data_IF_235326337819
#
_entry.id   IF_235326337819
#
_cell.length_a   1.000
_cell.length_b   1.000
_cell.length_c   1.000
_cell.angle_alpha   90.00
_cell.angle_beta   90.00
_cell.angle_gamma   90.00
#
_symmetry.space_group_name_H-M   'P 1'
#
loop_
_entity.id
_entity.type
_entity.pdbx_description
1 polymer ?
#
# COMPACT_ATOMS: atom_id res chain seq x y z
N UNK A 1 -12.60 7.68 -9.51
CA UNK A 1 -10.91 8.50 -9.56
C UNK A 1 -10.62 7.56 -11.02
N UNK A 2 -9.93 8.56 -11.67
CA UNK A 2 -9.81 8.05 -12.97
C UNK A 2 -8.13 7.62 -13.23
N UNK A 3 -7.53 7.24 -14.15
CA UNK A 3 -6.69 6.81 -14.37
C UNK A 3 -5.31 7.89 -14.49
N UNK A 4 -4.45 8.04 -13.43
CA UNK A 4 -3.23 8.98 -13.25
C UNK A 4 -3.94 10.57 -12.33
N UNK A 5 -4.98 9.67 -12.30
CA UNK A 5 -5.72 10.95 -11.06
C UNK A 5 -5.12 10.22 -9.30
N UNK A 6 -5.16 11.64 -8.65
CA UNK A 6 -5.02 11.72 -7.08
C UNK A 6 -6.41 12.27 -6.80
N UNK A 7 -7.49 11.39 -5.82
CA UNK A 7 -7.90 11.68 -5.26
C UNK A 7 -8.47 12.39 -3.72
N UNK A 8 -8.38 13.33 -3.49
CA UNK A 8 -8.28 13.97 -2.32
C UNK A 8 -9.81 13.65 -1.45
N UNK A 9 -9.54 12.99 -0.59
CA UNK A 9 -10.89 12.80 0.53
C UNK A 9 -10.48 13.62 1.84
N UNK A 10 -10.60 14.81 1.86
CA UNK A 10 -10.55 15.66 3.39
C UNK A 10 -12.20 15.35 4.34
N UNK A 11 -11.59 15.80 5.19
CA UNK A 11 -12.68 15.68 6.15
C UNK A 11 -12.32 15.93 7.58
N UNK A 12 -13.06 16.06 9.06
CA UNK A 12 -12.87 15.91 10.15
C UNK A 12 -12.59 14.87 10.47
N UNK A 13 -11.40 14.46 12.05
CA UNK A 13 -11.74 13.47 12.62
C UNK A 13 -12.77 12.72 12.74
N UNK A 14 -12.87 11.26 12.51
CA UNK A 14 -15.14 10.94 12.86
C UNK A 14 -15.87 10.68 11.59
N UNK A 15 -15.18 11.60 10.50
CA UNK A 15 -16.22 11.45 9.27
C UNK A 15 -16.17 10.46 8.05
N UNK A 16 -16.35 9.06 8.78
CA UNK A 16 -15.46 8.18 8.52
C UNK A 16 -15.61 7.95 7.47
N UNK A 17 -14.60 8.11 7.05
CA UNK A 17 -13.60 8.26 5.87
C UNK A 17 -12.90 6.85 5.55
N UNK A 18 -12.18 6.56 6.46
CA UNK A 18 -11.65 5.33 6.75
C UNK A 18 -12.81 4.25 6.70
N UNK A 19 -13.62 4.08 7.22
CA UNK A 19 -14.91 3.38 7.02
C UNK A 19 -15.29 3.21 5.55
N UNK A 20 -15.65 3.99 5.04
CA UNK A 20 -15.76 3.56 3.69
C UNK A 20 -14.67 3.23 2.82
N UNK A 21 -13.74 3.73 2.79
CA UNK A 21 -12.46 3.10 2.01
C UNK A 21 -12.17 1.27 2.58
N UNK A 22 -12.21 1.24 3.68
CA UNK A 22 -12.77 -0.15 3.92
C UNK A 22 -13.66 -0.91 3.78
N UNK A 23 -15.31 -0.89 3.27
CA UNK A 23 -16.21 -0.80 2.98
C UNK A 23 -15.49 -1.49 1.47
N UNK A 24 -14.90 -0.24 0.75
CA UNK A 24 -14.25 -0.19 -0.79
C UNK A 24 -13.21 -1.50 -0.93
N UNK A 25 -12.82 -1.48 0.39
CA UNK A 25 -11.50 -2.94 -0.18
C UNK A 25 -11.80 -3.96 0.62
N UNK A 26 -12.95 -4.45 1.61
CA UNK A 26 -13.57 -5.49 1.98
C UNK A 26 -13.28 -5.59 3.15
N UNK A 27 -12.63 -4.87 3.95
CA UNK A 27 -12.56 -5.04 5.57
C UNK A 27 -13.72 -5.08 6.17
N UNK A 28 -14.51 -3.77 5.96
CA UNK A 28 -16.14 -3.64 6.35
C UNK A 28 -17.04 -4.20 5.39
N UNK A 29 -18.00 -4.86 6.00
CA UNK A 29 -18.99 -5.12 5.11
C UNK A 29 -20.21 -3.30 4.86
N UNK A 30 -20.64 -3.62 3.43
CA UNK A 30 -21.55 -2.28 3.46
C UNK A 30 -23.10 -2.42 3.08
N UNK A 31 -23.78 -1.63 3.62
CA UNK A 31 -24.75 -2.05 3.94
C UNK A 31 -25.92 -1.75 2.81
N UNK A 32 -25.15 -1.02 0.97
CA UNK A 32 -25.92 -0.47 0.47
C UNK A 32 -24.75 -0.21 0.02
N UNK A 33 -25.27 0.41 -1.70
CA UNK A 33 -24.12 1.05 -2.87
C UNK A 33 -23.63 0.37 -3.79
N UNK A 34 -22.82 0.33 -4.65
CA UNK A 34 -21.91 -0.66 -5.43
C UNK A 34 -20.75 -0.37 -5.73
N UNK A 35 -19.80 -1.03 -5.94
CA UNK A 35 -18.44 -0.79 -6.99
C UNK A 35 -18.46 -0.72 -7.77
N UNK A 36 -17.89 -0.03 -8.84
CA UNK A 36 -17.34 -0.34 -10.32
C UNK A 36 -16.00 0.15 -10.23
N UNK A 37 -15.26 -0.61 -11.42
CA UNK A 37 -14.24 -0.86 -12.01
C UNK A 37 -14.21 -1.24 -13.19
N UNK A 38 -13.64 -0.32 -13.89
CA UNK A 38 -13.02 -0.43 -15.51
C UNK A 38 -14.75 -0.46 -16.28
N UNK A 39 -15.61 0.26 -15.68
CA UNK A 39 -17.57 -0.17 -16.16
C UNK A 39 -17.94 -1.24 -15.47
N UNK A 40 -16.92 -2.10 -15.03
CA UNK A 40 -17.85 -3.45 -14.41
C UNK A 40 -18.21 -3.41 -12.47
N UNK A 41 -19.42 -3.68 -12.54
CA UNK A 41 -19.22 -4.07 -10.81
C UNK A 41 -18.63 -5.18 -10.45
N UNK A 42 -18.42 -5.04 -9.43
CA UNK A 42 -17.22 -5.82 -8.51
C UNK A 42 -18.30 -5.84 -6.87
N UNK A 43 -18.02 -7.18 -7.06
CA UNK A 43 -18.27 -7.36 -5.98
C UNK A 43 -16.92 -8.21 -5.09
N UNK A 44 -16.99 -7.15 -3.50
CA UNK A 44 -15.83 -7.38 -2.93
C UNK A 44 -16.74 -7.42 -1.36
N UNK A 45 -16.04 -8.72 -1.16
CA UNK A 45 -16.74 -9.53 0.50
C UNK A 45 -15.20 -9.46 1.15
N UNK A 46 -14.15 -9.41 1.00
CA UNK A 46 -13.12 -9.79 1.47
C UNK A 46 -11.54 -8.82 0.82
N UNK A 47 -10.44 -8.54 1.66
CA UNK A 47 -9.70 -7.82 1.04
C UNK A 47 -9.12 -8.57 -0.38
N UNK A 48 -8.74 -9.75 -0.14
CA UNK A 48 -8.38 -10.67 -1.00
C UNK A 48 -8.90 -10.44 -2.49
N UNK A 49 -10.19 -9.82 -2.59
CA UNK A 49 -11.44 -10.05 -3.81
C UNK A 49 -10.74 -8.36 -4.63
N UNK A 50 -10.69 -7.29 -3.78
CA UNK A 50 -10.06 -6.25 -3.80
C UNK A 50 -8.44 -6.15 -4.80
N UNK A 51 -7.65 -6.80 -3.77
CA UNK A 51 -6.43 -7.27 -3.81
C UNK A 51 -6.28 -8.09 -6.03
N UNK A 52 -7.05 -8.91 -5.87
CA UNK A 52 -7.18 -9.64 -7.14
C UNK A 52 -7.53 -8.81 -8.24
N UNK A 53 -8.38 -8.02 -7.93
CA UNK A 53 -8.96 -6.79 -9.18
C UNK A 53 -7.70 -5.63 -9.13
N UNK A 54 -6.91 -5.77 -8.41
CA UNK A 54 -5.49 -4.67 -8.49
C UNK A 54 -5.80 -3.48 -7.62
N UNK A 55 -6.84 -3.75 -6.94
CA UNK A 55 -7.15 -2.49 -5.82
C UNK A 55 -6.19 -2.46 -4.40
N UNK A 56 -5.23 -1.93 -4.10
CA UNK A 56 -4.42 -1.73 -2.80
C UNK A 56 -4.89 -0.76 -2.08
N UNK A 57 -5.08 -1.16 -0.24
CA UNK A 57 -5.05 -0.11 0.71
C UNK A 57 -3.76 -0.04 1.84
N UNK A 58 -3.47 0.70 1.75
CA UNK A 58 -2.51 1.39 2.94
C UNK A 58 -3.81 2.21 4.42
N UNK A 59 -3.52 1.07 5.44
CA UNK A 59 -4.70 1.80 6.23
C UNK A 59 -4.30 2.98 7.48
N UNK A 60 -4.62 3.82 7.88
CA UNK A 60 -3.95 4.95 9.05
C UNK A 60 -3.08 4.13 9.56
N UNK A 61 -3.38 3.28 10.87
CA UNK A 61 -2.63 2.34 11.99
C UNK A 61 -1.69 1.84 11.31
N UNK A 62 -0.24 1.81 10.94
CA UNK A 62 0.07 1.51 10.29
C UNK A 62 1.12 -0.15 11.21
N UNK A 63 0.98 0.69 12.54
CA UNK A 63 1.66 0.07 13.54
C UNK A 63 1.03 -1.32 13.90
N UNK A 64 -0.15 -1.14 14.19
CA UNK A 64 -1.84 -2.21 14.93
C UNK A 64 -1.83 -2.88 13.51
N UNK A 65 -1.97 -3.14 12.66
CA UNK A 65 -2.54 -3.50 11.36
C UNK A 65 -1.64 -3.91 10.31
N UNK A 66 -0.64 -3.33 10.00
CA UNK A 66 0.38 -3.37 8.71
C UNK A 66 1.63 -3.97 8.91
N UNK A 67 2.19 -3.22 10.05
CA UNK A 67 3.58 -3.74 9.79
C UNK A 67 4.21 -4.61 10.79
N UNK A 68 4.97 -5.53 9.99
CA UNK A 68 5.54 -7.02 10.46
C UNK A 68 6.51 -6.77 11.41
N UNK A 69 6.52 -5.95 12.43
CA UNK A 69 7.85 -5.00 13.18
C UNK A 69 9.18 -6.39 13.47
N UNK A 70 9.07 -7.21 13.88
CA UNK A 70 10.51 -8.57 14.42
C UNK A 70 10.71 -8.68 12.81
N UNK A 71 10.05 -8.54 11.91
CA UNK A 71 10.58 -9.00 10.32
C UNK A 71 11.47 -8.02 9.76
N UNK A 72 11.69 -8.72 8.45
CA UNK A 72 13.02 -7.90 8.06
C UNK A 72 12.39 -6.88 6.55
N UNK A 73 12.57 -6.29 6.35
CA UNK A 73 12.00 -5.25 5.07
C UNK A 73 11.82 -6.02 4.25
N UNK A 74 12.77 -7.12 3.74
CA UNK A 74 12.42 -8.09 2.90
C UNK A 74 11.54 -8.89 2.93
N UNK A 75 11.10 -9.55 3.94
CA UNK A 75 9.21 -9.85 4.50
C UNK A 75 8.14 -9.42 4.27
N UNK A 76 8.87 -7.76 4.57
CA UNK A 76 8.13 -6.80 5.05
C UNK A 76 7.28 -6.52 3.42
N UNK A 77 8.50 -6.09 2.38
CA UNK A 77 8.03 -6.00 1.21
C UNK A 77 7.54 -7.27 0.87
N UNK A 78 7.48 -8.20 0.85
CA UNK A 78 7.80 -9.54 -0.11
C UNK A 78 6.18 -10.27 0.00
N UNK A 79 5.54 -10.45 1.11
CA UNK A 79 4.67 -10.74 2.18
C UNK A 79 3.24 -10.89 1.33
N UNK A 80 2.79 -9.42 1.16
CA UNK A 80 1.62 -9.46 -0.30
C UNK A 80 1.75 -10.37 -1.52
N UNK A 81 2.89 -10.38 -2.34
CA UNK A 81 3.54 -10.88 -3.52
C UNK A 81 3.82 -12.11 -3.59
N UNK A 82 4.21 -12.86 -2.68
CA UNK A 82 4.88 -14.23 -2.06
C UNK A 82 4.57 -15.24 -3.44
N UNK A 83 3.12 -15.15 -3.58
CA UNK A 83 2.59 -16.23 -4.92
C UNK A 83 2.92 -16.18 -5.83
N UNK A 84 3.24 -15.15 -6.12
CA UNK A 84 3.89 -14.38 -7.50
C UNK A 84 5.54 -15.15 -7.54
N UNK A 85 6.13 -15.12 -7.00
CA UNK A 85 7.64 -15.97 -6.52
C UNK A 85 7.55 -17.82 -6.52
N UNK A 86 6.54 -17.86 -6.19
CA UNK A 86 6.87 -19.51 -6.20
C UNK A 86 6.84 -20.24 -7.29
N UNK A 87 7.73 -21.11 -6.89
CA UNK A 87 8.04 -22.26 -8.08
C UNK A 87 7.32 -23.38 -7.87
N UNK A 88 6.56 -24.23 -8.87
CA UNK A 88 6.24 -25.39 -8.80
C UNK A 88 4.63 -25.62 -7.96
N UNK A 89 4.34 -24.15 -7.29
CA UNK A 89 3.21 -23.67 -6.01
C UNK A 89 3.80 -23.90 -4.86
N UNK A 90 4.93 -24.46 -4.79
CA UNK A 90 5.05 -24.39 -3.19
C UNK A 90 6.77 -24.13 -2.44
N UNK A 91 7.46 -23.54 -3.53
CA UNK A 91 8.95 -23.26 -3.41
C UNK A 91 9.13 -21.91 -3.75
N UNK A 92 9.98 -21.22 -3.03
CA UNK A 92 9.72 -19.63 -2.92
C UNK A 92 10.92 -19.58 -3.84
N UNK A 93 11.34 -18.62 -4.98
CA UNK A 93 12.23 -18.52 -5.33
C UNK A 93 13.12 -17.47 -4.77
N UNK A 94 14.23 -17.45 -3.83
CA UNK A 94 14.63 -16.38 -3.26
C UNK A 94 15.52 -15.42 -4.15
N UNK A 95 15.87 -15.83 -5.45
CA UNK A 95 16.31 -14.61 -5.91
C UNK A 95 15.79 -13.63 -6.58
N UNK A 96 14.29 -14.81 -7.14
CA UNK A 96 13.42 -13.37 -7.19
C UNK A 96 12.85 -12.36 -6.49
N UNK A 97 12.84 -12.71 -5.57
CA UNK A 97 12.31 -12.06 -3.88
C UNK A 97 13.44 -11.10 -3.79
N UNK A 98 14.18 -11.36 -4.02
CA UNK A 98 15.88 -10.31 -3.49
C UNK A 98 15.73 -9.63 -4.76
N UNK A 99 15.69 -9.50 -5.93
CA UNK A 99 15.50 -8.74 -7.03
C UNK A 99 14.51 -7.52 -6.85
N UNK A 100 13.29 -8.00 -5.91
CA UNK A 100 12.28 -7.45 -6.19
C UNK A 100 12.00 -6.37 -4.89
N UNK A 101 12.99 -6.87 -4.02
CA UNK A 101 13.25 -5.99 -2.90
C UNK A 101 14.47 -5.02 -3.02
N UNK A 102 15.03 -5.48 -3.71
CA UNK A 102 16.48 -4.70 -4.26
C UNK A 102 15.62 -3.84 -5.04
N UNK A 103 14.99 -3.73 -5.86
CA UNK A 103 14.44 -2.86 -7.08
C UNK A 103 13.22 -1.98 -6.19
N UNK A 104 12.57 -2.33 -4.90
CA UNK A 104 11.70 -1.77 -4.32
C UNK A 104 12.61 -0.13 -3.16
N UNK A 105 13.48 -0.95 -2.62
CA UNK A 105 14.43 -0.30 -2.03
C UNK A 105 15.13 0.97 -2.50
N UNK A 106 15.50 0.42 -3.95
CA UNK A 106 16.00 1.68 -4.53
C UNK A 106 15.15 2.74 -5.51
N UNK A 107 13.64 2.13 -6.11
CA UNK A 107 12.66 2.69 -6.18
C UNK A 107 12.32 3.68 -5.24
N UNK A 108 12.14 3.67 -4.02
CA UNK A 108 11.21 4.47 -2.78
C UNK A 108 12.38 4.68 -2.19
N UNK A 109 13.81 4.79 -2.29
CA UNK A 109 14.70 5.79 -1.56
C UNK A 109 14.63 5.34 -0.41
N UNK A 110 14.72 3.69 0.62
CA UNK A 110 14.79 3.73 1.73
C UNK A 110 16.20 3.52 1.87
N UNK A 111 15.95 4.33 3.03
CA UNK A 111 17.42 4.56 3.73
C UNK A 111 17.55 3.41 4.79
N UNK A 112 18.26 2.54 4.84
CA UNK A 112 18.57 0.58 5.41
C UNK A 112 19.99 0.11 4.98
N UNK A 113 20.41 -0.06 6.40
CA UNK A 113 21.50 -0.90 5.78
C UNK A 113 21.38 -2.27 4.90
N UNK A 114 20.69 -2.83 5.08
CA UNK A 114 20.48 -4.04 4.58
C UNK A 114 18.88 -4.33 4.44
N UNK A 115 18.36 -4.92 3.51
CA UNK A 115 17.08 -6.03 3.62
C UNK A 115 16.84 -6.66 4.71
N UNK A 116 17.66 -6.77 4.98
CA UNK A 116 17.87 -8.12 6.34
C UNK A 116 17.32 -7.43 7.27
N UNK A 117 17.69 -6.01 7.72
CA UNK A 117 17.12 -5.28 9.02
C UNK A 117 15.55 -4.94 9.29
N UNK A 118 15.65 -5.46 10.48
CA UNK A 118 14.05 -5.12 10.86
C UNK A 118 13.72 -3.40 10.30
N UNK A 119 12.12 -4.18 10.58
CA UNK A 119 11.46 -2.98 9.84
C UNK A 119 10.96 -2.08 10.91
N UNK A 120 11.20 -2.26 12.14
CA UNK A 120 10.78 -1.59 13.00
C UNK A 120 11.90 -0.37 13.59
N UNK A 121 13.34 -0.80 13.35
CA UNK A 121 14.32 0.19 13.79
C UNK A 121 14.52 1.02 12.64
N UNK A 122 13.79 1.13 11.47
CA UNK A 122 13.56 2.26 10.89
C UNK A 122 12.74 3.44 11.19
N UNK A 123 13.20 4.91 10.71
CA UNK A 123 12.07 5.81 11.09
C UNK A 123 10.44 5.81 10.50
N UNK A 124 10.03 6.21 10.84
CA UNK A 124 8.54 6.45 10.44
C UNK A 124 8.40 6.21 8.78
N UNK A 125 9.34 7.45 8.47
CA UNK A 125 9.16 8.07 6.76
C UNK A 125 9.84 6.89 5.89
N UNK A 126 10.80 5.92 6.74
CA UNK A 126 11.31 4.83 5.79
C UNK A 126 10.37 3.64 6.00
N UNK A 127 9.72 3.28 7.05
CA UNK A 127 8.65 2.13 7.08
C UNK A 127 7.52 2.30 6.59
N UNK A 128 6.93 3.88 6.03
CA UNK A 128 5.98 4.20 5.44
C UNK A 128 6.02 3.56 3.92
N UNK A 129 7.98 4.16 3.33
CA UNK A 129 7.69 3.65 2.07
C UNK A 129 8.04 2.11 1.99
N UNK A 130 8.42 1.15 2.53
CA UNK A 130 8.30 -0.26 2.74
C UNK A 130 7.11 -0.75 2.40
N UNK A 131 5.86 0.04 3.37
CA UNK A 131 4.82 -0.74 3.04
C UNK A 131 3.72 -0.14 1.46
N UNK A 132 3.88 1.21 1.54
CA UNK A 132 3.92 1.60 0.02
C UNK A 132 4.25 0.31 -1.17
N UNK A 133 5.74 0.18 -1.02
CA UNK A 133 6.93 -0.59 -1.69
C UNK A 133 5.91 -2.15 -1.98
N UNK A 134 5.41 -2.62 -0.31
CA UNK A 134 5.00 -4.05 -0.72
C UNK A 134 3.56 -3.83 -1.14
N UNK A 135 2.76 -2.98 -1.24
CA UNK A 135 1.74 -2.76 -2.17
C UNK A 135 2.25 -3.18 -3.68
N UNK A 136 3.01 -1.94 -4.31
CA UNK A 136 3.56 -1.88 -5.78
C UNK A 136 4.15 -3.04 -6.06
N UNK A 137 4.62 -3.86 -4.92
CA UNK A 137 4.85 -5.51 -5.73
C UNK A 137 3.72 -6.14 -6.07
N UNK A 138 2.31 -6.04 -6.01
CA UNK A 138 1.27 -6.73 -6.63
C UNK A 138 1.02 -5.65 -8.04
N UNK A 139 1.77 -4.81 -8.11
CA UNK A 139 1.24 -3.80 -9.60
C UNK A 139 0.12 -3.35 -9.16
N UNK A 140 -0.51 -2.79 -8.42
CA UNK A 140 -2.15 -2.20 -8.16
C UNK A 140 -1.96 -1.43 -9.24
N UNK A 141 -3.46 -1.44 -9.85
CA UNK A 141 -4.07 -0.06 -10.98
C UNK A 141 -4.51 1.20 -9.50
N UNK A 142 -5.37 0.79 -8.65
CA UNK A 142 -5.67 1.82 -7.67
C UNK A 142 -4.91 1.45 -6.58
N UNK A 143 -5.02 2.81 -5.96
CA UNK A 143 -4.03 2.65 -4.26
C UNK A 143 -4.34 3.90 -3.41
N UNK A 144 -5.27 2.93 -2.79
CA UNK A 144 -5.86 3.81 -1.50
C UNK A 144 -5.15 4.02 -0.30
N UNK A 145 -4.89 4.88 0.10
CA UNK A 145 -3.42 5.90 1.28
C UNK A 145 -4.66 6.48 2.16
N UNK A 146 -4.83 6.14 3.26
CA UNK A 146 -5.37 6.55 4.46
C UNK A 146 -4.45 6.64 5.20
N UNK A 147 -4.56 8.27 5.67
CA UNK A 147 -3.84 9.22 6.31
C UNK A 147 -1.56 8.72 5.74
N UNK A 148 -1.16 8.71 4.48
CA UNK A 148 -0.25 8.15 4.25
C UNK A 148 0.97 8.69 4.98
N UNK A 149 0.52 9.94 5.77
CA UNK A 149 2.06 10.95 6.18
C UNK A 149 1.62 11.13 8.02
N UNK A 150 1.03 10.25 8.41
CA UNK A 150 0.45 10.61 9.40
C UNK A 150 1.70 10.40 10.64
N UNK A 151 1.86 11.10 11.83
CA UNK A 151 3.15 10.34 12.88
C UNK A 151 4.57 10.63 11.83
N UNK A 152 4.39 11.21 10.78
CA UNK A 152 6.03 11.15 10.22
C UNK A 152 6.48 12.62 10.00
N UNK A 153 7.83 12.63 9.85
CA UNK A 153 8.87 14.07 10.03
C UNK A 153 8.52 15.21 8.98
N UNK A 154 8.59 16.28 8.71
CA UNK A 154 7.86 16.85 7.74
C UNK A 154 9.26 16.75 6.24
N UNK A 155 10.15 16.55 6.27
CA UNK A 155 10.94 16.11 5.40
C UNK A 155 10.92 14.48 4.64
N UNK A 156 10.26 13.62 5.17
CA UNK A 156 9.59 11.72 5.40
C UNK A 156 8.38 12.40 4.24
N UNK A 157 7.10 13.47 4.82
CA UNK A 157 6.12 13.94 4.17
C UNK A 157 6.20 14.00 2.83
N UNK A 158 7.28 15.39 2.57
CA UNK A 158 7.98 15.36 1.40
C UNK A 158 8.07 14.15 0.33
N UNK A 159 9.00 13.28 0.67
CA UNK A 159 9.53 12.47 0.18
C UNK A 159 8.25 11.62 -0.30
N UNK A 160 7.08 11.45 0.41
CA UNK A 160 6.17 10.29 0.29
C UNK A 160 5.00 10.96 -0.68
N UNK A 161 4.90 12.52 -0.72
CA UNK A 161 4.18 13.31 -1.83
C UNK A 161 4.85 12.50 -3.12
N UNK A 162 6.55 13.14 -3.42
CA UNK A 162 6.75 13.02 -4.50
C UNK A 162 6.46 11.70 -5.06
N UNK A 163 6.46 10.49 -4.31
CA UNK A 163 6.39 9.12 -4.73
C UNK A 163 5.04 9.15 -5.09
N UNK A 164 3.72 10.12 -4.31
CA UNK A 164 2.13 9.64 -4.59
C UNK A 164 2.35 9.93 -6.18
N UNK A 165 3.04 11.40 -6.42
CA UNK A 165 2.89 12.22 -7.67
C UNK A 165 3.30 11.15 -8.91
N UNK A 166 4.76 10.63 -8.47
CA UNK A 166 5.30 9.45 -9.62
C UNK A 166 4.32 8.43 -9.90
N UNK A 167 3.77 7.99 -8.75
CA UNK A 167 2.78 6.71 -8.89
C UNK A 167 1.32 6.85 -9.63
N UNK A 168 0.95 8.47 -9.94
CA UNK A 168 0.13 8.91 -10.47
C UNK A 168 0.07 9.34 -11.87
N UNK A 169 1.45 10.00 -12.38
CA UNK A 169 2.12 10.34 -13.69
C UNK A 169 2.15 9.08 -14.39
N UNK A 170 2.93 8.01 -13.77
CA UNK A 170 2.99 6.35 -14.29
C UNK A 170 1.46 6.02 -14.37
N UNK A 171 0.43 6.62 -14.55
CA UNK A 171 -0.77 5.82 -14.40
C UNK A 171 -1.51 5.00 -13.60
N UNK A 172 -1.24 5.18 -11.91
CA UNK A 172 -1.96 4.52 -10.96
C UNK A 172 -3.03 5.71 -10.73
N UNK A 173 -3.77 4.93 -10.46
CA UNK A 173 -5.21 5.85 -9.85
C UNK A 173 -5.53 5.94 -7.99
N UNK A 174 -4.84 6.95 -7.51
CA UNK A 174 -4.78 7.24 -5.80
C UNK A 174 -6.07 8.23 -5.43
N UNK A 175 -6.77 7.34 -4.14
CA UNK A 175 -7.23 7.60 -3.59
C UNK A 175 -6.49 7.94 -1.99
N UNK A 176 -6.71 9.47 -1.84
CA UNK A 176 -5.55 9.87 -0.77
C UNK A 176 -7.05 10.27 0.21
N UNK A 177 -6.32 9.48 1.34
CA UNK A 177 -7.32 10.64 2.40
C UNK A 177 -6.38 10.99 3.56
N UNK A 178 -6.81 12.70 3.74
CA UNK A 178 -5.77 13.87 4.26
C UNK A 178 -6.76 14.46 5.80
N UNK A 179 -6.16 14.53 6.80
CA UNK A 179 -6.90 15.46 7.66
C UNK A 179 -5.47 16.58 8.24
N UNK A 180 -5.02 15.90 7.27
CA UNK A 180 -3.83 17.80 6.78
C UNK A 180 -3.96 18.46 5.87
#
# INVERSE_FOLDING_TARGET
VRKGEILGVGGLVGAQRTELMEGIFGIRSHSSGTIRYKGEELKITRPKDAIDHGIAMLTEDRRATVILGVLSIADNISVASLKQYLEFGIMINDQKVEKLVQTNVAKMNIKTPSSKTQIQSLSGGNQQKVLIGRWLANAPDVLILDEPTRGIDVGAKYEIYCIIEELARAGKSIIMISSE
#
